data_IF_916743535739
#
_entry.id   IF_916743535739
#
_cell.length_a   1.000
_cell.length_b   1.000
_cell.length_c   1.000
_cell.angle_alpha   90.00
_cell.angle_beta   90.00
_cell.angle_gamma   90.00
#
_symmetry.space_group_name_H-M   'P 1'
#
loop_
_entity.id
_entity.type
_entity.pdbx_description
1 polymer ?
#
# COMPACT_ATOMS: atom_id res chain seq x y z
N UNK A 1 -69.00 -42.41 5.77
CA UNK A 1 -68.20 -40.77 5.54
C UNK A 1 -67.01 -40.52 6.26
N UNK A 2 -65.81 -40.68 5.29
CA UNK A 2 -64.60 -40.19 5.97
C UNK A 2 -63.90 -39.18 5.09
N UNK A 3 -64.09 -37.91 5.59
CA UNK A 3 -63.17 -36.45 5.25
C UNK A 3 -62.01 -36.18 5.41
N UNK A 4 -61.50 -36.63 4.32
CA UNK A 4 -60.05 -36.32 4.09
C UNK A 4 -59.74 -35.01 4.01
N UNK A 5 -58.77 -34.58 5.26
CA UNK A 5 -58.03 -33.10 5.07
C UNK A 5 -57.12 -33.31 4.23
N UNK A 6 -56.43 -32.74 3.07
CA UNK A 6 -55.26 -32.85 2.11
C UNK A 6 -54.98 -31.50 2.80
N UNK A 7 -53.56 -31.44 3.64
CA UNK A 7 -53.05 -30.74 3.98
C UNK A 7 -51.76 -30.39 3.30
N UNK A 8 -51.73 -29.03 2.69
CA UNK A 8 -50.74 -28.68 1.41
C UNK A 8 -49.75 -27.85 2.09
N UNK A 9 -48.42 -28.29 2.16
CA UNK A 9 -47.60 -28.05 3.22
C UNK A 9 -46.70 -27.22 2.13
N UNK A 10 -47.32 -25.67 2.11
CA UNK A 10 -46.34 -24.96 1.14
C UNK A 10 -44.82 -24.86 1.41
N UNK A 11 -43.92 -25.34 0.63
CA UNK A 11 -42.44 -25.32 0.86
C UNK A 11 -42.14 -23.81 0.32
N UNK A 12 -42.49 -22.89 1.04
CA UNK A 12 -41.39 -21.48 0.50
C UNK A 12 -39.33 -21.71 0.60
N UNK A 13 -39.32 -22.28 -0.70
CA UNK A 13 -37.83 -22.12 -0.78
C UNK A 13 -37.54 -20.86 -0.86
N UNK A 14 -36.57 -20.40 -0.06
CA UNK A 14 -35.96 -19.22 0.51
C UNK A 14 -34.64 -19.59 -0.74
N UNK A 15 -35.14 -19.32 -2.10
CA UNK A 15 -33.49 -19.06 -2.41
C UNK A 15 -32.78 -18.22 -1.96
N UNK A 16 -31.19 -18.32 -1.32
CA UNK A 16 -30.42 -17.16 -0.87
C UNK A 16 -30.05 -16.64 -2.30
N UNK A 17 -30.94 -15.70 -2.71
CA UNK A 17 -30.58 -14.81 -3.69
C UNK A 17 -29.09 -14.33 -2.87
N UNK A 18 -27.61 -14.28 -3.61
CA UNK A 18 -26.44 -13.84 -3.23
C UNK A 18 -26.73 -13.06 -3.45
N UNK A 19 -26.35 -11.49 -1.75
CA UNK A 19 -26.93 -10.20 -2.19
C UNK A 19 -25.67 -10.27 -2.53
N UNK A 20 -25.61 -8.87 -3.18
CA UNK A 20 -24.56 -8.20 -3.85
C UNK A 20 -23.71 -7.75 -2.41
N UNK A 21 -22.59 -8.06 -2.44
CA UNK A 21 -21.52 -7.65 -1.33
C UNK A 21 -21.81 -6.35 -1.73
N UNK A 22 -21.48 -5.39 -2.76
CA UNK A 22 -21.08 -3.94 -2.92
C UNK A 22 -21.79 -3.34 -2.01
N UNK A 23 -21.30 -2.36 -1.42
CA UNK A 23 -22.31 -1.54 -0.62
C UNK A 23 -22.59 -2.05 0.28
N UNK A 24 -22.74 -3.39 0.29
CA UNK A 24 -22.96 -4.18 1.96
C UNK A 24 -22.59 -3.33 2.96
N UNK A 25 -23.52 -3.30 4.16
CA UNK A 25 -23.32 -1.92 5.29
C UNK A 25 -23.57 -2.97 6.47
N UNK A 26 -22.50 -3.20 7.71
CA UNK A 26 -22.21 -3.58 8.58
C UNK A 26 -22.20 -2.84 10.11
N UNK A 27 -23.06 -3.28 11.08
CA UNK A 27 -22.22 -3.04 12.13
C UNK A 27 -21.17 -2.53 12.54
N UNK A 28 -20.71 -1.74 13.50
CA UNK A 28 -19.83 -1.52 13.90
C UNK A 28 -19.01 -2.38 15.01
N UNK A 29 -17.82 -2.72 14.61
CA UNK A 29 -16.77 -3.02 15.58
C UNK A 29 -15.93 -2.54 16.46
N UNK A 30 -16.28 -1.48 16.34
CA UNK A 30 -14.95 -0.39 17.17
C UNK A 30 -15.33 -0.78 19.10
N UNK A 31 -14.52 -0.24 19.48
CA UNK A 31 -13.97 -0.75 21.08
C UNK A 31 -13.04 -0.32 21.83
N UNK A 32 -12.93 0.38 22.57
CA UNK A 32 -12.85 1.02 23.29
C UNK A 32 -12.04 0.88 24.52
N UNK A 33 -10.39 0.86 24.98
CA UNK A 33 -10.10 0.72 26.18
C UNK A 33 -9.19 1.75 26.65
N UNK A 34 -8.36 1.46 27.76
CA UNK A 34 -7.17 2.53 28.03
C UNK A 34 -5.75 0.94 28.27
N UNK A 35 -5.14 1.68 27.76
CA UNK A 35 -3.92 0.93 27.74
C UNK A 35 -3.25 1.33 29.09
N UNK A 36 -2.86 0.23 29.25
CA UNK A 36 -2.42 0.25 30.98
C UNK A 36 -1.17 0.43 31.37
N UNK A 37 -0.10 0.38 29.97
CA UNK A 37 0.74 0.42 30.29
C UNK A 37 1.12 2.25 29.79
N UNK A 38 0.54 2.99 29.22
CA UNK A 38 0.34 4.65 28.67
C UNK A 38 -0.19 5.26 29.75
N UNK A 39 -2.10 4.73 30.24
CA UNK A 39 -2.75 5.62 30.53
C UNK A 39 -3.68 6.12 28.94
N UNK A 40 -3.60 5.64 27.74
CA UNK A 40 -3.78 6.23 26.49
C UNK A 40 -5.22 5.35 26.36
N UNK A 41 -5.86 6.41 26.14
CA UNK A 41 -7.53 6.00 25.11
C UNK A 41 -7.16 5.16 23.82
N UNK A 42 -7.50 3.88 23.74
CA UNK A 42 -7.29 3.24 22.22
C UNK A 42 -8.50 3.25 22.13
N UNK A 43 -8.90 3.10 20.48
CA UNK A 43 -9.70 2.65 19.56
C UNK A 43 -9.63 1.86 18.54
N UNK A 44 -9.88 0.40 18.65
CA UNK A 44 -10.04 -0.51 18.02
C UNK A 44 -10.91 -0.58 16.97
N UNK A 45 -10.56 -0.50 15.40
CA UNK A 45 -11.55 0.12 14.68
C UNK A 45 -12.24 -1.28 14.33
N UNK A 46 -11.30 -2.62 14.04
CA UNK A 46 -12.19 -3.38 13.44
C UNK A 46 -12.02 -5.04 14.32
N UNK A 47 -13.19 -5.80 14.30
CA UNK A 47 -12.21 -7.25 15.04
C UNK A 47 -11.10 -7.91 14.54
N UNK A 48 -10.32 -8.60 15.67
CA UNK A 48 -9.04 -9.24 15.15
C UNK A 48 -9.04 -10.14 14.86
N UNK A 49 -10.03 -11.22 14.44
CA UNK A 49 -10.60 -11.84 14.01
C UNK A 49 -10.44 -12.03 12.58
N UNK A 50 -10.64 -10.58 12.18
CA UNK A 50 -10.50 -10.64 10.45
C UNK A 50 -9.22 -9.98 10.07
N UNK A 51 -8.75 -10.65 8.23
CA UNK A 51 -7.77 -10.05 8.06
C UNK A 51 -7.68 -9.78 7.54
N UNK A 52 -8.03 -8.18 8.44
CA UNK A 52 -8.00 -6.24 7.95
C UNK A 52 -6.74 -6.15 8.12
N UNK A 53 -6.62 -5.38 6.82
CA UNK A 53 -5.36 -4.68 6.61
C UNK A 53 -5.59 -2.94 6.55
N UNK A 54 -4.49 -2.65 6.59
CA UNK A 54 -4.28 -0.53 5.94
C UNK A 54 -3.54 -1.27 4.66
N UNK A 55 -4.08 -0.22 4.15
CA UNK A 55 -2.78 0.84 2.62
C UNK A 55 -1.47 0.53 3.40
N UNK A 56 -0.38 0.87 2.38
CA UNK A 56 0.86 1.06 2.83
C UNK A 56 1.24 2.31 3.81
N UNK A 57 1.52 2.80 4.62
CA UNK A 57 1.57 3.79 5.47
C UNK A 57 1.93 5.01 4.81
N UNK A 58 2.37 5.22 3.20
CA UNK A 58 2.38 6.49 2.29
C UNK A 58 1.43 6.34 1.36
N UNK A 59 0.55 5.33 1.63
CA UNK A 59 -1.27 5.83 0.82
C UNK A 59 -1.81 6.57 1.50
N UNK A 60 -2.71 7.28 0.75
CA UNK A 60 -3.38 7.76 1.46
C UNK A 60 -4.82 6.80 1.80
N UNK A 61 -5.06 6.89 3.18
CA UNK A 61 -6.19 5.88 3.83
C UNK A 61 -7.81 6.48 4.43
N UNK A 62 -7.57 7.95 3.75
CA UNK A 62 -8.85 9.16 4.54
C UNK A 62 -9.07 9.57 3.19
N UNK A 63 -10.51 9.57 3.39
CA UNK A 63 -11.00 10.32 2.25
C UNK A 63 -10.89 12.09 2.55
N UNK A 64 -11.19 12.51 1.46
CA UNK A 64 -10.61 13.93 1.64
C UNK A 64 -11.28 14.69 2.73
N UNK A 65 -12.73 14.20 3.13
CA UNK A 65 -13.19 14.50 4.26
C UNK A 65 -13.19 14.52 5.57
N UNK A 66 -12.08 13.47 5.47
CA UNK A 66 -11.77 12.69 6.29
C UNK A 66 -13.22 11.98 7.32
N UNK A 67 -13.79 11.86 6.88
CA UNK A 67 -15.38 10.49 6.77
C UNK A 67 -15.20 8.99 7.05
N UNK A 68 -14.69 9.36 6.42
CA UNK A 68 -14.23 7.78 6.37
C UNK A 68 -12.90 7.14 6.58
N UNK A 69 -11.97 5.76 6.52
CA UNK A 69 -11.00 5.29 6.86
C UNK A 69 -10.88 4.01 5.93
N UNK A 70 -10.75 4.15 4.56
CA UNK A 70 -9.99 2.63 3.59
C UNK A 70 -9.11 2.11 4.61
N UNK A 71 -10.03 0.48 4.30
CA UNK A 71 -8.91 -0.75 4.54
C UNK A 71 -9.55 -1.88 3.45
N UNK A 72 -8.55 -2.77 3.25
CA UNK A 72 -8.99 -3.93 3.18
C UNK A 72 -8.46 -5.24 3.79
N UNK A 73 -9.48 -6.38 3.14
CA UNK A 73 -9.66 -7.49 3.39
C UNK A 73 -10.20 -8.73 2.57
N UNK A 74 -9.42 -9.74 3.10
CA UNK A 74 -9.53 -11.21 2.52
C UNK A 74 -10.68 -11.91 2.95
N UNK A 75 -11.14 -11.69 3.84
CA UNK A 75 -12.29 -12.32 4.99
C UNK A 75 -13.61 -11.93 5.69
N UNK A 76 -13.69 -10.81 4.82
CA UNK A 76 -15.30 -10.02 5.33
C UNK A 76 -16.32 -10.42 4.20
N UNK A 77 -15.66 -10.70 2.81
CA UNK A 77 -16.88 -10.81 1.95
C UNK A 77 -17.12 -12.31 1.82
N UNK A 78 -18.23 -12.97 0.90
CA UNK A 78 -18.70 -14.45 0.71
C UNK A 78 -17.47 -14.58 -1.00
N UNK A 79 -16.46 -13.96 -1.21
CA UNK A 79 -15.92 -13.95 -2.33
C UNK A 79 -15.31 -15.72 -2.42
N UNK A 80 -15.28 -16.52 -3.38
CA UNK A 80 -15.19 -17.84 -3.38
C UNK A 80 -13.57 -17.73 -3.44
N UNK A 81 -12.91 -18.41 -3.12
CA UNK A 81 -11.91 -18.67 -3.51
C UNK A 81 -11.44 -19.09 -4.89
N UNK A 82 -9.96 -18.43 -5.35
CA UNK A 82 -10.21 -18.37 -6.90
C UNK A 82 -8.52 -19.44 -6.65
N UNK A 83 -8.61 -19.89 -8.12
CA UNK A 83 -7.26 -20.31 -8.33
C UNK A 83 -6.64 -19.87 -9.44
N UNK A 84 -5.50 -20.07 -9.40
CA UNK A 84 -4.07 -19.02 -10.35
C UNK A 84 -3.23 -20.31 -10.20
N UNK A 85 -2.64 -20.57 -11.40
CA UNK A 85 -1.23 -20.88 -11.69
C UNK A 85 0.14 -20.30 -11.58
N UNK A 86 0.59 -20.34 -10.75
CA UNK A 86 2.32 -19.54 -10.83
C UNK A 86 2.82 -19.99 -11.73
N UNK A 87 3.84 -18.83 -12.47
CA UNK A 87 4.94 -19.26 -13.79
C UNK A 87 5.63 -20.47 -13.69
N UNK A 88 6.14 -21.24 -12.32
CA UNK A 88 6.93 -22.86 -12.01
C UNK A 88 5.66 -23.89 -12.25
N UNK A 89 4.34 -23.33 -12.46
CA UNK A 89 3.49 -24.36 -12.57
C UNK A 89 2.17 -24.64 -11.83
N UNK A 90 2.55 -24.25 -9.82
CA UNK A 90 1.98 -24.62 -9.24
C UNK A 90 0.50 -23.67 -9.06
N UNK A 91 -0.41 -24.45 -8.81
CA UNK A 91 -1.76 -24.31 -8.26
C UNK A 91 -1.70 -23.29 -6.63
N UNK A 92 -2.42 -22.08 -6.89
CA UNK A 92 -2.57 -21.88 -5.75
C UNK A 92 -3.78 -21.24 -5.58
N UNK A 93 -4.25 -21.22 -4.63
CA UNK A 93 -5.98 -20.66 -4.08
C UNK A 93 -5.38 -19.53 -3.62
N UNK A 94 -6.34 -18.54 -3.47
CA UNK A 94 -6.86 -17.42 -3.07
C UNK A 94 -7.70 -16.65 -2.64
N UNK A 95 -8.00 -15.79 -1.47
CA UNK A 95 -9.42 -15.16 -1.31
C UNK A 95 -9.11 -13.99 -2.03
N UNK A 96 -10.10 -13.49 -3.02
CA UNK A 96 -10.23 -12.21 -3.31
C UNK A 96 -10.03 -10.81 -2.03
N UNK A 97 -9.13 -10.07 -2.11
CA UNK A 97 -9.10 -8.79 -1.38
C UNK A 97 -9.98 -7.85 -1.57
N UNK A 98 -10.68 -7.42 -0.73
CA UNK A 98 -11.69 -6.37 -1.25
C UNK A 98 -11.59 -5.03 -0.37
N UNK A 99 -12.00 -4.01 -0.53
CA UNK A 99 -11.95 -2.69 -0.72
C UNK A 99 -12.81 -2.64 0.47
N UNK A 100 -12.85 -2.07 2.02
CA UNK A 100 -14.27 -1.26 2.81
C UNK A 100 -13.34 0.20 3.22
N UNK A 101 -14.58 0.52 3.62
CA UNK A 101 -14.53 1.96 4.47
C UNK A 101 -15.43 1.71 5.59
N UNK A 102 -14.65 2.38 6.89
CA UNK A 102 -14.97 2.55 8.19
C UNK A 102 -15.64 3.90 8.30
N UNK A 103 -16.85 4.26 8.31
CA UNK A 103 -17.59 5.28 8.71
C UNK A 103 -17.09 6.27 10.06
N UNK A 104 -16.52 7.07 10.46
CA UNK A 104 -15.81 7.50 11.60
C UNK A 104 -16.81 7.76 12.79
N UNK A 105 -18.11 8.42 12.77
CA UNK A 105 -18.79 8.97 13.06
C UNK A 105 -19.72 7.68 13.40
N UNK A 106 -19.96 6.05 13.03
CA UNK A 106 -20.58 5.25 13.61
C UNK A 106 -19.87 4.30 13.80
N UNK A 107 -18.93 3.72 13.20
CA UNK A 107 -17.99 2.52 13.27
C UNK A 107 -18.78 1.82 12.06
N UNK A 108 -19.63 1.74 11.56
CA UNK A 108 -20.03 0.93 10.42
C UNK A 108 -19.31 1.21 8.95
N UNK A 109 -19.43 -0.39 8.81
CA UNK A 109 -18.61 -1.28 7.74
C UNK A 109 -18.80 -1.26 6.30
N UNK A 110 -18.22 -0.85 5.36
CA UNK A 110 -18.97 -0.21 4.21
C UNK A 110 -18.30 -1.13 3.33
N UNK A 111 -18.70 -2.33 2.47
CA UNK A 111 -17.94 -2.49 0.66
C UNK A 111 -17.80 -2.29 -0.29
N UNK A 112 -16.77 -1.67 -0.57
CA UNK A 112 -16.91 -1.04 -1.94
C UNK A 112 -15.89 -1.61 -3.18
N UNK A 113 -15.71 -2.74 -3.04
CA UNK A 113 -15.30 -3.48 -4.18
C UNK A 113 -16.12 -5.13 -4.35
N UNK A 114 -15.95 -5.63 -4.88
CA UNK A 114 -16.63 -7.12 -5.52
C UNK A 114 -15.56 -7.83 -6.18
N UNK A 115 -15.41 -8.87 -6.35
CA UNK A 115 -14.77 -10.07 -7.04
C UNK A 115 -13.24 -10.11 -7.34
N UNK A 116 -13.10 -11.02 -8.28
CA UNK A 116 -11.72 -11.18 -8.50
C UNK A 116 -10.37 -10.37 -9.23
N UNK A 117 -11.22 -9.39 -10.17
CA UNK A 117 -10.09 -8.91 -10.86
C UNK A 117 -10.08 -7.59 -10.27
N UNK A 118 -9.94 -6.98 -9.28
CA UNK A 118 -9.32 -6.41 -8.40
C UNK A 118 -7.45 -5.93 -8.50
N UNK A 119 -7.58 -5.24 -9.21
CA UNK A 119 -5.60 -4.74 -9.22
C UNK A 119 -5.16 -3.68 -7.83
N UNK A 120 -5.62 -2.35 -8.15
CA UNK A 120 -4.90 -1.63 -7.41
C UNK A 120 -6.20 -0.86 -6.72
N UNK A 121 -6.38 -0.32 -5.69
CA UNK A 121 -7.55 0.83 -5.35
C UNK A 121 -6.36 1.88 -4.40
N UNK A 122 -7.23 3.27 -5.02
CA UNK A 122 -6.16 4.13 -3.90
C UNK A 122 -7.14 5.40 -3.89
N UNK A 123 -6.43 6.11 -2.79
CA UNK A 123 -8.07 7.38 -2.75
C UNK A 123 -7.21 8.71 -3.53
N UNK A 124 -7.98 9.83 -3.97
CA UNK A 124 -7.59 10.74 -4.01
C UNK A 124 -7.55 11.89 -2.79
N UNK A 125 -6.75 12.70 -2.89
CA UNK A 125 -6.03 13.30 -2.06
C UNK A 125 -6.88 14.51 -1.35
N UNK A 126 -7.86 15.30 -2.57
CA UNK A 126 -7.99 16.59 -2.49
C UNK A 126 -9.45 16.51 -2.96
N UNK A 127 -10.08 15.06 -3.26
CA UNK A 127 -11.75 15.07 -3.10
C UNK A 127 -12.41 13.44 -2.68
N UNK A 128 -13.09 13.60 -2.61
CA UNK A 128 -14.00 11.86 -2.79
C UNK A 128 -14.37 10.90 -3.43
N UNK A 129 -12.91 10.51 -4.31
CA UNK A 129 -12.95 10.08 -5.06
C UNK A 129 -11.76 8.84 -4.94
N UNK A 130 -12.03 7.78 -5.68
CA UNK A 130 -11.34 5.92 -5.45
C UNK A 130 -11.06 6.15 -6.71
N UNK A 131 -9.67 5.72 -6.89
CA UNK A 131 -8.90 5.15 -8.31
C UNK A 131 -9.20 4.14 -8.24
N UNK A 132 -9.64 2.97 -9.35
CA UNK A 132 -9.60 1.52 -9.18
C UNK A 132 -8.94 0.87 -10.42
N UNK A 133 -8.12 0.20 -10.26
CA UNK A 133 -7.48 -0.47 -11.47
C UNK A 133 -8.17 -1.44 -11.94
N UNK A 134 -8.41 -2.23 -12.33
CA UNK A 134 -8.53 -3.73 -12.62
C UNK A 134 -8.22 -4.60 -14.03
N UNK A 135 -7.43 -5.39 -14.19
CA UNK A 135 -7.19 -6.68 -14.92
C UNK A 135 -8.42 -7.34 -15.99
N UNK A 136 -8.92 -6.61 -17.37
CA UNK A 136 -9.43 -7.17 -17.71
C UNK A 136 -9.10 -8.02 -19.25
N UNK A 137 -9.18 -9.37 -18.93
CA UNK A 137 -8.71 -10.22 -19.98
C UNK A 137 -7.06 -9.70 -19.55
N UNK A 138 -6.37 -9.16 -21.04
CA UNK A 138 -4.90 -8.87 -20.97
C UNK A 138 -4.89 -7.15 -20.82
N UNK A 139 -5.80 -6.56 -20.54
CA UNK A 139 -5.52 -5.10 -20.73
C UNK A 139 -5.82 -4.63 -18.90
N UNK A 140 -5.26 -3.58 -18.75
CA UNK A 140 -5.13 -2.79 -17.11
C UNK A 140 -5.70 -1.93 -17.56
N UNK A 141 -7.48 -1.75 -16.80
CA UNK A 141 -8.33 -0.43 -17.07
C UNK A 141 -8.26 0.17 -15.64
N UNK A 142 -8.24 1.50 -15.71
CA UNK A 142 -8.81 2.52 -14.66
C UNK A 142 -9.76 3.07 -14.73
N UNK A 143 -10.76 3.27 -13.74
CA UNK A 143 -11.62 3.44 -12.94
C UNK A 143 -11.90 4.64 -12.10
N UNK A 144 -12.30 5.75 -12.05
CA UNK A 144 -12.84 6.55 -11.19
C UNK A 144 -13.94 6.05 -10.36
N UNK A 145 -13.92 6.31 -8.89
CA UNK A 145 -15.54 6.22 -8.40
C UNK A 145 -15.72 7.11 -7.82
N UNK A 146 -16.81 7.98 -7.83
CA UNK A 146 -17.34 8.65 -7.06
C UNK A 146 -17.79 8.10 -5.46
N UNK A 147 -17.23 8.50 -4.62
CA UNK A 147 -17.74 8.00 -3.06
C UNK A 147 -18.58 9.08 -2.52
N UNK A 148 -19.03 9.92 -3.02
CA UNK A 148 -19.96 10.91 -2.38
C UNK A 148 -21.49 10.58 -2.28
N UNK A 149 -21.63 9.69 -4.38
CA UNK A 149 -23.00 9.35 -4.14
C UNK A 149 -22.63 7.73 -3.74
N UNK A 150 -22.16 7.42 -3.47
CA UNK A 150 -21.81 5.88 -3.15
C UNK A 150 -22.51 6.04 -2.01
N UNK A 151 -21.64 6.51 -0.94
CA UNK A 151 -21.73 6.87 0.42
C UNK A 151 -23.08 7.43 0.42
N UNK A 152 -23.82 8.23 -0.06
CA UNK A 152 -25.05 8.91 0.30
C UNK A 152 -26.18 7.79 -0.47
N UNK A 153 -26.27 6.42 -1.53
CA UNK A 153 -26.78 5.37 -1.57
C UNK A 153 -26.75 4.92 -0.83
N UNK A 154 -25.66 3.99 0.09
CA UNK A 154 -25.36 3.15 0.97
C UNK A 154 -26.65 3.54 2.15
N UNK A 155 -26.39 5.29 2.41
CA UNK A 155 -26.99 5.56 3.98
C UNK A 155 -28.37 5.92 3.72
N UNK A 156 -28.84 5.61 2.59
CA UNK A 156 -30.49 5.61 1.90
C UNK A 156 -30.63 3.88 1.26
N UNK A 157 -30.21 2.78 1.57
CA UNK A 157 -29.98 1.33 1.03
C UNK A 157 -30.97 1.39 -0.50
N UNK A 158 -29.81 2.40 -1.18
CA UNK A 158 -30.17 2.15 -2.65
C UNK A 158 -29.15 1.97 -3.59
N UNK A 159 -28.54 1.30 -2.91
CA UNK A 159 -27.04 0.74 -3.64
C UNK A 159 -27.15 -0.09 -5.18
N UNK A 160 -26.54 0.97 -6.16
CA UNK A 160 -26.65 0.17 -7.67
C UNK A 160 -25.38 -0.93 -8.09
N UNK A 161 -25.38 -1.13 -8.91
CA UNK A 161 -24.27 -1.95 -9.36
C UNK A 161 -22.71 -1.28 -9.28
N UNK A 162 -22.06 -1.58 -9.26
CA UNK A 162 -20.40 -0.90 -8.88
C UNK A 162 -20.37 0.17 -10.45
N UNK A 163 -20.65 -0.28 -11.62
CA UNK A 163 -20.77 0.62 -12.88
C UNK A 163 -21.59 1.85 -12.56
N UNK A 164 -22.64 1.89 -11.52
CA UNK A 164 -23.62 3.32 -11.19
C UNK A 164 -22.77 4.32 -10.98
N UNK A 165 -21.26 3.66 -9.96
CA UNK A 165 -20.41 4.56 -9.34
C UNK A 165 -18.78 4.91 -10.36
N UNK A 166 -18.55 4.08 -11.02
CA UNK A 166 -17.10 3.98 -11.87
C UNK A 166 -17.50 4.64 -13.22
N UNK A 167 -16.40 5.28 -13.17
CA UNK A 167 -16.50 6.11 -14.61
C UNK A 167 -15.03 5.59 -15.57
N UNK A 168 -14.61 4.73 -16.38
CA UNK A 168 -13.89 4.33 -16.91
C UNK A 168 -12.71 5.82 -17.79
N UNK A 169 -11.55 5.86 -17.03
CA UNK A 169 -10.52 6.90 -17.48
C UNK A 169 -9.95 6.58 -18.74
N UNK A 170 -9.28 4.81 -18.77
CA UNK A 170 -8.47 4.86 -19.78
C UNK A 170 -7.90 3.35 -19.64
N UNK A 171 -7.49 2.92 -20.32
CA UNK A 171 -6.72 1.61 -20.48
C UNK A 171 -4.77 1.85 -20.55
N UNK A 172 -4.02 0.90 -19.91
CA UNK A 172 -2.79 1.38 -19.77
C UNK A 172 -2.12 0.49 -20.64
N UNK A 173 -1.59 1.50 -21.86
CA UNK A 173 -0.95 0.61 -23.00
C UNK A 173 0.03 -0.87 -23.02
N UNK A 174 -0.03 -1.50 -23.51
CA UNK A 174 1.25 -2.72 -23.16
C UNK A 174 2.17 -2.25 -23.61
N UNK A 175 2.93 -1.71 -24.27
CA UNK A 175 4.20 -1.21 -24.90
C UNK A 175 4.63 -0.09 -23.64
N UNK A 176 3.80 0.10 -22.66
CA UNK A 176 4.42 1.33 -21.55
C UNK A 176 4.79 0.31 -20.40
N UNK A 177 4.77 -1.07 -20.65
CA UNK A 177 4.98 -2.23 -19.48
C UNK A 177 4.27 -1.96 -18.78
N UNK A 178 4.01 -3.05 -17.70
CA UNK A 178 3.12 -4.21 -16.82
C UNK A 178 3.01 -2.97 -15.81
N UNK A 179 1.79 -2.48 -15.52
CA UNK A 179 1.94 -1.80 -14.17
C UNK A 179 2.08 -2.20 -12.72
N UNK A 180 2.81 -2.15 -12.03
CA UNK A 180 2.55 -2.28 -10.73
C UNK A 180 1.98 -1.04 -9.63
N UNK A 181 3.08 -1.09 -8.68
CA UNK A 181 2.58 -0.02 -8.26
C UNK A 181 2.30 1.42 -8.68
N UNK A 182 0.87 2.50 -7.57
CA UNK A 182 0.46 3.46 -7.77
C UNK A 182 0.73 4.31 -7.15
N UNK A 183 0.69 5.70 -7.50
CA UNK A 183 0.93 6.94 -6.66
C UNK A 183 0.16 8.40 -7.14
N UNK A 184 -1.13 9.02 -6.57
CA UNK A 184 -1.64 10.13 -6.96
C UNK A 184 -1.13 11.31 -6.93
N UNK A 185 -0.90 11.53 -7.62
CA UNK A 185 -0.75 13.56 -7.25
C UNK A 185 -1.10 14.37 -6.27
N UNK A 186 -0.68 15.45 -5.65
CA UNK A 186 -1.47 15.79 -4.60
C UNK A 186 -2.70 16.89 -5.52
N UNK A 187 -2.64 17.09 -7.04
CA UNK A 187 -3.81 17.99 -7.12
C UNK A 187 -4.71 16.39 -7.60
N UNK A 188 -4.79 15.67 -7.71
CA UNK A 188 -5.10 14.67 -8.32
C UNK A 188 -5.72 14.47 -9.90
N UNK A 189 -4.45 15.00 -10.17
CA UNK A 189 -4.52 14.95 -12.00
C UNK A 189 -4.02 13.89 -12.64
N UNK A 190 -2.82 13.41 -12.08
CA UNK A 190 -2.13 12.17 -12.14
C UNK A 190 -1.73 10.86 -11.24
N UNK A 191 -1.88 9.71 -12.26
CA UNK A 191 -1.28 8.84 -11.05
C UNK A 191 0.14 8.45 -11.84
N UNK A 192 1.29 8.19 -10.91
CA UNK A 192 2.34 7.86 -10.78
C UNK A 192 2.50 6.53 -10.81
N UNK A 193 2.74 5.32 -12.11
CA UNK A 193 2.53 4.27 -12.08
C UNK A 193 3.72 3.55 -12.09
N UNK A 194 4.59 2.92 -11.87
CA UNK A 194 5.58 1.63 -11.63
C UNK A 194 5.34 0.54 -12.73
N UNK A 195 5.97 0.34 -13.86
CA UNK A 195 6.21 -0.51 -14.83
C UNK A 195 7.31 -1.44 -14.63
N UNK A 196 6.73 -2.54 -15.21
CA UNK A 196 8.03 -3.61 -15.32
C UNK A 196 7.82 -3.53 -16.80
N UNK A 197 9.50 -3.74 -17.31
CA UNK A 197 9.41 -3.61 -19.03
C UNK A 197 11.02 -4.15 -19.36
N UNK A 198 10.17 -5.17 -20.72
CA UNK A 198 11.39 -5.40 -21.50
C UNK A 198 12.45 -4.84 -21.09
N UNK A 199 14.07 -5.37 -21.42
CA UNK A 199 15.09 -4.74 -21.19
C UNK A 199 16.32 -5.65 -22.20
N UNK A 200 17.69 -5.07 -22.63
CA UNK A 200 18.84 -5.84 -22.63
C UNK A 200 19.44 -6.54 -21.40
N UNK A 201 19.92 -7.75 -22.22
CA UNK A 201 20.78 -8.71 -21.36
C UNK A 201 22.00 -8.19 -20.51
N UNK A 202 22.55 -7.35 -21.35
CA UNK A 202 23.09 -5.83 -20.66
C UNK A 202 22.82 -4.85 -19.61
N UNK A 203 21.46 -4.50 -20.10
CA UNK A 203 20.36 -3.88 -18.68
C UNK A 203 20.47 -4.79 -17.87
N UNK A 204 20.10 -5.91 -17.78
CA UNK A 204 19.84 -6.65 -16.80
C UNK A 204 21.04 -7.03 -15.71
N UNK A 205 22.33 -7.33 -16.25
CA UNK A 205 23.59 -7.42 -15.95
C UNK A 205 23.76 -6.09 -15.48
N UNK A 206 23.20 -5.16 -15.72
CA UNK A 206 24.06 -3.95 -15.16
C UNK A 206 23.20 -3.75 -13.46
N UNK A 207 21.95 -4.26 -13.59
CA UNK A 207 20.80 -4.66 -12.89
C UNK A 207 21.32 -5.18 -11.45
N UNK A 208 21.71 -6.63 -11.98
CA UNK A 208 21.99 -7.58 -10.93
C UNK A 208 23.26 -6.91 -10.48
N UNK A 209 24.47 -6.60 -10.61
CA UNK A 209 25.84 -6.24 -10.44
C UNK A 209 25.20 -4.93 -9.48
N UNK A 210 24.53 -3.91 -9.58
CA UNK A 210 24.42 -2.83 -8.99
C UNK A 210 22.84 -3.20 -7.98
N UNK A 211 22.17 -4.41 -7.62
CA UNK A 211 21.51 -4.34 -6.73
C UNK A 211 21.45 -4.69 -5.16
N UNK A 212 22.76 -5.21 -5.14
CA UNK A 212 23.85 -5.67 -4.34
C UNK A 212 24.66 -5.40 -3.86
N UNK A 213 24.68 -5.25 -2.41
CA UNK A 213 26.03 -4.64 -1.77
C UNK A 213 27.15 -6.07 -1.87
N UNK A 214 28.49 -6.22 -1.82
CA UNK A 214 29.36 -6.69 -2.47
C UNK A 214 29.48 -8.11 -1.41
N UNK A 215 29.03 -7.33 0.08
CA UNK A 215 29.30 -8.37 0.99
C UNK A 215 28.14 -8.63 1.68
N UNK A 216 26.80 -8.42 1.25
CA UNK A 216 25.78 -8.81 1.13
C UNK A 216 25.74 -10.09 1.17
N UNK A 217 25.61 -11.09 2.28
CA UNK A 217 25.41 -12.72 2.29
C UNK A 217 23.83 -13.10 1.98
N UNK A 218 22.85 -12.00 1.58
CA UNK A 218 22.21 -12.31 0.96
C UNK A 218 21.68 -13.24 -0.29
N UNK A 219 21.28 -14.01 -0.40
CA UNK A 219 21.55 -15.08 -1.97
C UNK A 219 20.51 -13.89 -3.05
N UNK A 220 20.84 -14.36 -3.90
CA UNK A 220 19.91 -13.11 -4.89
C UNK A 220 18.88 -14.03 -5.37
N UNK A 221 17.82 -14.35 -4.71
CA UNK A 221 16.60 -14.40 -5.00
C UNK A 221 15.70 -13.93 -6.46
N UNK A 222 16.15 -12.28 -6.78
CA UNK A 222 15.44 -11.90 -7.31
C UNK A 222 15.80 -11.95 -8.59
N UNK A 223 14.61 -12.39 -9.31
CA UNK A 223 14.91 -12.12 -10.89
C UNK A 223 15.10 -10.85 -11.44
N UNK A 224 16.10 -10.55 -12.50
CA UNK A 224 15.96 -9.58 -13.12
C UNK A 224 14.62 -9.02 -13.54
N UNK A 225 14.18 -8.04 -12.92
CA UNK A 225 13.38 -7.31 -13.60
C UNK A 225 13.45 -5.99 -13.97
N UNK A 226 13.58 -5.07 -15.02
CA UNK A 226 13.58 -4.29 -15.35
C UNK A 226 12.83 -3.19 -14.95
N UNK A 227 12.69 -1.90 -14.83
CA UNK A 227 11.19 -1.22 -14.49
C UNK A 227 11.52 0.58 -14.77
N UNK A 228 10.34 1.03 -14.44
CA UNK A 228 10.54 2.20 -14.82
C UNK A 228 9.37 3.03 -14.05
N UNK A 229 8.62 4.27 -14.47
CA UNK A 229 7.61 5.04 -13.90
C UNK A 229 6.95 5.68 -14.97
N UNK A 230 5.68 5.86 -15.17
CA UNK A 230 4.76 6.13 -15.76
C UNK A 230 3.68 7.14 -15.51
N UNK A 231 3.05 7.90 -16.08
CA UNK A 231 2.29 9.54 -15.42
C UNK A 231 1.02 9.10 -16.64
N UNK A 232 0.07 8.60 -15.88
CA UNK A 232 -1.71 8.68 -16.38
C UNK A 232 -2.16 9.82 -15.96
N UNK A 233 -2.91 10.77 -16.66
CA UNK A 233 -3.60 11.48 -16.56
C UNK A 233 -5.39 11.05 -16.23
N UNK A 234 -5.35 11.43 -15.20
CA UNK A 234 -6.66 10.93 -14.64
C UNK A 234 -7.95 11.56 -15.55
N UNK A 235 -7.55 12.66 -16.05
CA UNK A 235 -9.21 12.90 -17.36
C UNK A 235 -9.06 12.38 -18.14
N UNK A 236 -8.17 12.35 -19.09
CA UNK A 236 -7.98 11.74 -20.26
C UNK A 236 -7.81 10.40 -20.14
N UNK A 237 -6.74 9.78 -19.11
CA UNK A 237 -6.76 8.50 -19.19
C UNK A 237 -4.73 8.29 -20.30
N UNK A 238 -4.55 9.51 -21.52
CA UNK A 238 -3.02 9.60 -21.80
C UNK A 238 -2.15 8.83 -20.68
N UNK A 239 -1.26 8.15 -21.12
CA UNK A 239 -0.52 7.81 -20.42
C UNK A 239 0.86 7.85 -20.98
N UNK A 240 1.97 8.38 -20.24
CA UNK A 240 3.20 9.02 -20.95
C UNK A 240 4.36 8.78 -19.77
N UNK A 241 5.57 8.33 -20.88
CA UNK A 241 6.55 7.84 -19.57
C UNK A 241 7.77 9.22 -18.90
N UNK A 242 7.47 8.73 -17.86
CA UNK A 242 8.41 9.54 -16.88
C UNK A 242 9.77 9.30 -16.89
N UNK A 243 10.12 8.04 -16.42
CA UNK A 243 11.75 7.46 -16.47
C UNK A 243 11.74 6.25 -16.45
N UNK A 244 12.69 5.37 -17.06
CA UNK A 244 13.03 3.56 -17.17
C UNK A 244 13.97 3.61 -16.34
N UNK A 245 14.32 2.66 -15.58
CA UNK A 245 15.13 2.26 -14.54
C UNK A 245 15.94 1.02 -15.28
N UNK A 246 17.04 0.90 -14.63
CA UNK A 246 17.67 -0.42 -14.81
C UNK A 246 17.64 -1.10 -12.91
N UNK A 247 16.55 -0.94 -12.53
CA UNK A 247 16.80 -1.62 -10.92
C UNK A 247 14.88 -1.61 -10.90
N UNK A 248 14.84 -2.65 -9.89
CA UNK A 248 13.26 -2.58 -9.81
C UNK A 248 12.51 -1.77 -8.78
N UNK A 249 12.05 -0.90 -9.18
CA UNK A 249 11.14 0.19 -8.79
C UNK A 249 9.80 -0.07 -7.69
N UNK A 250 9.88 0.45 -6.47
CA UNK A 250 9.13 -0.18 -5.26
C UNK A 250 8.80 0.87 -4.61
N UNK A 251 8.38 1.25 -3.46
CA UNK A 251 7.06 2.02 -2.53
C UNK A 251 7.20 3.42 -3.82
N UNK A 252 6.51 3.20 -4.66
CA UNK A 252 6.01 4.41 -5.26
C UNK A 252 5.37 5.37 -4.14
N UNK A 253 5.64 6.77 -4.00
CA UNK A 253 5.07 7.81 -3.58
C UNK A 253 5.31 9.20 -4.48
N UNK A 254 4.01 9.90 -4.32
CA UNK A 254 3.75 11.36 -4.76
C UNK A 254 3.56 12.13 -4.26
N UNK A 255 4.58 13.43 -4.17
CA UNK A 255 4.21 14.10 -2.88
C UNK A 255 2.89 14.94 -2.42
N UNK A 256 2.34 15.01 -1.70
CA UNK A 256 1.31 15.32 -1.48
C UNK A 256 0.98 16.80 -1.02
N UNK A 257 2.21 17.69 -1.48
CA UNK A 257 2.60 18.95 -1.08
C UNK A 257 2.93 19.76 -2.48
N UNK A 258 3.89 19.40 -3.05
CA UNK A 258 4.16 19.58 -4.69
C UNK A 258 3.84 18.64 -5.99
N UNK A 259 2.63 19.24 -7.02
CA UNK A 259 2.86 18.33 -7.81
C UNK A 259 3.92 17.63 -8.55
N UNK A 260 3.96 16.66 -9.03
CA UNK A 260 5.02 16.24 -9.73
C UNK A 260 6.72 15.88 -8.90
N UNK A 261 6.45 15.89 -7.73
CA UNK A 261 7.40 15.43 -6.95
C UNK A 261 7.19 13.88 -6.49
N UNK A 262 8.04 12.85 -7.30
CA UNK A 262 8.54 11.16 -6.92
C UNK A 262 9.09 10.74 -5.41
N UNK A 263 9.01 10.13 -5.04
CA UNK A 263 10.21 9.08 -3.91
C UNK A 263 9.64 7.99 -4.31
N UNK A 264 10.50 6.96 -4.88
CA UNK A 264 10.52 5.53 -4.87
C UNK A 264 12.00 5.02 -4.74
N UNK A 265 11.79 3.46 -4.17
CA UNK A 265 12.91 2.80 -4.17
C UNK A 265 13.37 1.66 -5.13
N UNK A 266 14.87 1.18 -5.23
CA UNK A 266 15.40 0.58 -5.29
C UNK A 266 15.16 -0.98 -4.61
N UNK A 267 14.13 -1.71 -5.14
CA UNK A 267 13.23 -2.65 -4.61
C UNK A 267 13.91 -4.03 -4.59
N UNK A 268 15.08 -4.41 -3.67
CA UNK A 268 15.53 -5.47 -4.15
C UNK A 268 15.06 -6.86 -2.81
N UNK A 269 14.13 -6.27 -1.50
CA UNK A 269 13.65 -7.12 -0.36
C UNK A 269 14.69 -6.74 0.89
N UNK A 270 15.57 -6.12 0.41
CA UNK A 270 16.99 -5.75 1.19
C UNK A 270 17.51 -4.57 1.26
N UNK A 271 18.51 -4.84 1.22
CA UNK A 271 19.84 -3.92 1.65
C UNK A 271 20.18 -3.98 -0.56
N UNK A 272 20.98 -2.61 -0.61
CA UNK A 272 20.83 -2.05 -2.08
C UNK A 272 21.96 -0.91 -2.02
N UNK A 273 22.97 -1.02 -3.26
CA UNK A 273 24.02 0.24 -3.08
C UNK A 273 23.43 1.24 -3.20
N UNK A 274 22.19 1.57 -3.75
CA UNK A 274 21.71 2.81 -3.54
C UNK A 274 20.27 2.78 -3.66
N UNK A 275 19.37 2.72 -2.55
CA UNK A 275 17.85 2.30 -2.39
C UNK A 275 17.33 3.28 -2.33
N UNK A 276 17.33 4.76 -1.88
CA UNK A 276 16.03 5.76 -1.95
C UNK A 276 16.64 7.00 -3.26
N UNK A 277 15.53 6.97 -4.49
CA UNK A 277 15.50 8.11 -5.56
C UNK A 277 14.33 8.77 -5.09
N UNK A 278 14.77 10.00 -6.22
CA UNK A 278 14.18 10.86 -6.55
C UNK A 278 13.76 11.28 -7.91
N UNK A 279 12.75 11.74 -8.03
CA UNK A 279 12.41 12.09 -10.01
C UNK A 279 10.97 13.28 -9.99
N UNK A 280 11.44 13.83 -10.85
CA UNK A 280 10.14 14.96 -11.28
C UNK A 280 9.49 14.29 -12.65
N UNK A 281 8.28 14.61 -12.48
CA UNK A 281 7.28 13.86 -13.14
C UNK A 281 7.45 14.21 -14.78
N UNK A 282 8.35 15.06 -15.24
CA UNK A 282 8.42 15.49 -16.42
C UNK A 282 9.92 14.69 -16.88
N UNK A 283 10.76 14.11 -15.59
CA UNK A 283 11.52 13.01 -16.02
C UNK A 283 12.91 14.06 -16.12
N UNK A 284 12.75 15.64 -15.95
CA UNK A 284 14.17 16.26 -15.81
C UNK A 284 14.96 16.48 -14.72
N UNK A 285 14.57 15.35 -13.57
CA UNK A 285 15.28 15.41 -12.42
C UNK A 285 15.67 14.09 -11.94
N UNK A 286 16.25 13.35 -12.30
CA UNK A 286 16.28 11.73 -11.57
C UNK A 286 17.67 11.51 -10.51
N UNK A 287 17.75 11.29 -9.52
CA UNK A 287 18.89 11.40 -8.43
C UNK A 287 18.55 10.47 -7.20
N UNK A 288 19.40 10.04 -6.65
CA UNK A 288 19.15 9.71 -5.32
C UNK A 288 18.72 10.47 -4.33
N UNK A 289 17.81 10.32 -3.63
CA UNK A 289 17.29 11.20 -2.56
C UNK A 289 18.19 11.05 -1.13
N UNK A 290 18.80 9.81 -0.73
CA UNK A 290 19.83 10.44 -0.08
C UNK A 290 21.23 9.23 -0.89
N UNK A 291 21.84 9.87 -0.64
CA UNK A 291 23.78 9.52 -1.18
C UNK A 291 23.68 8.63 -0.28
N UNK A 292 23.34 7.23 -0.11
CA UNK A 292 24.16 5.90 0.49
C UNK A 292 25.64 5.17 0.15
N UNK A 293 26.05 5.11 1.16
CA UNK A 293 27.44 4.90 1.93
C UNK A 293 27.49 3.28 1.97
N UNK A 294 28.91 2.20 1.94
CA UNK A 294 28.48 1.00 2.08
C UNK A 294 28.35 0.40 4.14
N UNK A 295 28.10 1.52 4.47
CA UNK A 295 27.93 1.39 6.06
C UNK A 295 26.15 1.97 5.97
N UNK A 296 25.57 2.25 5.37
CA UNK A 296 23.97 2.95 5.47
C UNK A 296 23.48 1.47 4.76
N UNK A 297 22.44 1.15 5.69
CA UNK A 297 21.06 1.02 4.76
C UNK A 297 19.70 1.47 5.43
N UNK A 298 19.17 2.00 4.22
CA UNK A 298 18.22 3.01 4.28
C UNK A 298 17.00 2.41 4.27
N UNK A 299 15.98 2.60 4.33
CA UNK A 299 14.50 2.29 4.01
C UNK A 299 13.07 3.27 4.42
N UNK A 300 11.37 2.81 4.02
CA UNK A 300 11.01 3.05 4.24
C UNK A 300 10.48 4.72 4.22
N UNK A 301 10.92 5.15 3.09
CA UNK A 301 10.91 6.84 3.15
C UNK A 301 9.24 7.28 2.83
N UNK A 302 9.41 8.34 3.34
CA UNK A 302 7.86 8.81 3.41
C UNK A 302 8.39 10.28 3.24
N UNK A 303 6.95 11.06 2.64
CA UNK A 303 6.80 12.79 2.43
C UNK A 303 6.11 12.77 3.50
N UNK A 304 6.77 13.60 4.45
CA UNK A 304 6.25 14.28 5.93
C UNK A 304 5.67 15.26 5.50
N UNK A 305 5.91 16.10 5.11
CA UNK A 305 6.03 17.91 4.77
C UNK A 305 6.63 18.11 3.54
N UNK A 306 6.19 19.95 3.23
CA UNK A 306 6.48 19.95 1.46
C UNK A 306 7.78 19.72 1.40
N UNK A 307 9.31 19.89 2.33
CA UNK A 307 10.55 19.72 1.79
C UNK A 307 10.91 19.12 2.64
N UNK A 308 10.57 18.05 3.33
CA UNK A 308 11.38 16.88 3.85
C UNK A 308 10.74 15.62 4.05
N UNK A 309 11.82 14.51 3.30
CA UNK A 309 11.05 13.33 3.25
C UNK A 309 11.78 12.38 4.95
N UNK A 310 11.35 11.81 5.58
CA UNK A 310 11.64 10.90 6.72
C UNK A 310 11.57 9.34 5.84
N UNK A 311 12.68 8.98 6.51
CA UNK A 311 13.24 7.68 6.03
C UNK A 311 14.21 7.24 7.53
N UNK A 312 14.04 5.44 7.55
CA UNK A 312 14.83 5.17 8.43
C UNK A 312 16.53 4.33 8.12
N UNK A 313 17.39 3.95 8.80
CA UNK A 313 18.73 4.24 8.65
C UNK A 313 18.20 2.70 10.07
N UNK A 314 19.16 1.22 9.36
CA UNK A 314 18.86 0.60 10.09
C UNK A 314 20.14 -0.15 9.99
N UNK A 315 20.46 -0.96 10.96
CA UNK A 315 21.89 -1.46 11.73
C UNK A 315 21.45 -3.17 11.68
N UNK A 316 20.60 -3.62 11.08
CA UNK A 316 20.31 -5.42 10.96
C UNK A 316 21.46 -5.70 10.22
N UNK A 317 22.02 -5.45 8.85
CA UNK A 317 22.66 -6.56 8.36
C UNK A 317 24.02 -6.73 8.84
N UNK A 318 24.66 -7.90 8.88
CA UNK A 318 26.02 -8.03 9.67
C UNK A 318 26.75 -7.10 9.71
N UNK A 319 27.32 -6.46 8.31
CA UNK A 319 28.17 -5.21 8.42
C UNK A 319 27.82 -4.09 9.22
N UNK A 320 26.74 -3.77 10.01
CA UNK A 320 26.13 -2.67 10.68
C UNK A 320 26.01 -3.18 11.73
N UNK A 321 26.43 -4.12 12.30
CA UNK A 321 25.98 -4.50 13.65
C UNK A 321 26.31 -3.32 14.57
N UNK A 322 27.13 -2.44 14.36
CA UNK A 322 27.64 -1.79 15.87
C UNK A 322 27.04 -0.45 15.11
N UNK A 323 26.03 -0.24 14.50
CA UNK A 323 25.37 0.62 13.95
C UNK A 323 23.68 1.04 14.73
N UNK A 324 23.62 1.77 15.51
CA UNK A 324 21.69 2.00 16.26
C UNK A 324 21.11 2.64 14.92
N UNK A 325 19.83 1.97 14.68
CA UNK A 325 18.68 2.05 13.80
C UNK A 325 17.94 3.13 14.12
N UNK A 326 17.85 4.29 13.48
CA UNK A 326 17.70 5.57 13.74
C UNK A 326 16.45 6.09 12.51
N UNK A 327 15.87 7.12 13.12
CA UNK A 327 14.96 8.08 12.12
C UNK A 327 15.46 8.97 11.58
N UNK A 328 15.85 9.36 10.82
CA UNK A 328 16.67 10.78 9.66
C UNK A 328 15.19 11.28 9.36
N UNK A 329 15.81 12.69 8.37
CA UNK A 329 14.81 13.39 7.58
C UNK A 329 15.91 14.10 6.37
N UNK A 330 15.67 14.27 5.42
CA UNK A 330 16.50 14.87 4.39
C UNK A 330 15.52 16.15 3.95
N UNK A 331 16.72 16.83 3.34
CA UNK A 331 15.56 18.57 3.04
C UNK A 331 15.54 18.48 1.53
N UNK A 332 14.01 18.26 0.51
CA UNK A 332 14.41 18.23 -0.75
C UNK A 332 15.11 18.96 -1.46
N UNK A 333 15.58 20.35 -0.99
CA UNK A 333 15.51 21.64 -1.80
C UNK A 333 17.10 21.98 -1.16
N UNK A 334 17.82 21.28 -0.23
CA UNK A 334 19.13 21.66 0.19
C UNK A 334 19.86 19.93 0.25
N UNK A 335 19.03 19.17 0.42
CA UNK A 335 19.86 18.01 0.76
C UNK A 335 20.43 17.64 1.98
N UNK A 336 20.27 18.63 2.81
CA UNK A 336 20.57 18.46 4.31
C UNK A 336 20.00 17.56 4.98
N UNK A 337 21.05 17.15 6.08
CA UNK A 337 20.02 15.46 6.74
C UNK A 337 20.27 15.70 8.25
N UNK A 338 19.26 15.30 8.60
CA UNK A 338 19.39 15.47 10.15
C UNK A 338 18.79 14.11 10.72
N UNK A 339 19.23 13.76 11.55
CA UNK A 339 18.86 12.86 12.59
C UNK A 339 17.83 13.22 13.48
N UNK A 340 16.73 12.66 13.58
CA UNK A 340 15.53 13.11 14.45
C UNK A 340 15.69 12.11 15.66
N UNK A 341 15.69 10.79 15.58
CA UNK A 341 15.69 9.61 16.67
C UNK A 341 16.56 8.60 16.38
N UNK A 342 17.51 7.78 17.58
CA UNK A 342 17.57 6.84 17.56
C UNK A 342 17.51 5.97 18.79
N UNK A 343 17.64 4.36 18.31
CA UNK A 343 17.58 4.19 19.72
C UNK A 343 18.69 3.16 20.49
N UNK A 344 19.09 2.89 21.34
CA UNK A 344 19.69 2.73 22.08
C UNK A 344 20.83 1.32 21.46
N UNK A 345 21.78 1.14 21.14
CA UNK A 345 22.81 0.63 20.77
C UNK A 345 22.62 -0.77 21.65
N UNK A 346 22.34 -2.62 22.00
CA UNK A 346 21.71 -3.09 22.52
C UNK A 346 23.47 -3.72 22.38
N UNK A 347 24.05 -3.94 23.69
CA UNK A 347 25.44 -4.55 23.71
C UNK A 347 25.27 -6.27 23.09
N UNK A 348 23.77 -6.54 23.73
CA UNK A 348 23.40 -8.32 23.33
C UNK A 348 22.47 -8.58 22.67
N UNK A 349 22.73 -8.34 21.12
CA UNK A 349 21.88 -8.58 20.35
C UNK A 349 21.84 -9.97 19.81
N UNK A 350 20.63 -10.75 20.64
CA UNK A 350 20.22 -12.44 20.61
C UNK A 350 20.23 -12.18 18.57
N UNK A 351 20.26 -13.69 18.26
CA UNK A 351 19.95 -13.63 16.86
C UNK A 351 18.43 -14.27 17.13
N UNK A 352 17.66 -14.27 16.17
CA UNK A 352 16.40 -15.24 16.60
C UNK A 352 16.26 -15.67 14.44
N UNK A 353 16.04 -17.09 14.74
CA UNK A 353 16.45 -17.86 13.62
C UNK A 353 17.84 -17.69 12.89
N UNK A 354 19.00 -17.07 13.11
CA UNK A 354 19.98 -16.75 12.77
C UNK A 354 19.86 -15.57 12.11
N UNK A 355 18.61 -14.82 12.30
CA UNK A 355 18.73 -13.12 12.09
C UNK A 355 18.87 -12.72 13.80
N UNK A 356 19.27 -11.38 13.24
CA UNK A 356 19.82 -10.39 14.59
C UNK A 356 19.00 -9.35 14.59
N UNK A 357 18.01 -9.76 15.85
CA UNK A 357 16.52 -9.02 16.05
C UNK A 357 17.58 -8.10 17.23
N UNK A 358 17.31 -6.71 16.36
CA UNK A 358 17.67 -5.71 17.46
C UNK A 358 16.56 -4.63 17.63
N UNK A 359 16.04 -4.02 18.89
CA UNK A 359 15.27 -2.81 19.14
C UNK A 359 15.83 -1.87 17.42
N UNK A 360 15.04 -1.44 17.02
CA UNK A 360 15.06 -0.29 16.15
C UNK A 360 13.74 -0.10 15.47
N UNK A 361 13.63 1.15 14.53
CA UNK A 361 12.55 1.91 14.12
C UNK A 361 12.71 1.20 12.40
N UNK A 362 11.64 0.72 12.18
CA UNK A 362 10.93 0.02 11.20
C UNK A 362 10.35 0.60 10.33
N UNK A 363 8.97 1.48 10.43
CA UNK A 363 8.96 2.11 9.96
C UNK A 363 8.75 3.83 10.21
N UNK A 364 8.60 4.77 9.66
CA UNK A 364 8.55 6.12 10.21
C UNK A 364 7.75 7.06 9.54
N UNK A 365 6.97 8.06 10.38
CA UNK A 365 6.60 9.19 9.74
C UNK A 365 6.19 10.41 10.30
N UNK A 366 5.52 11.55 10.24
CA UNK A 366 5.74 12.54 10.83
C UNK A 366 4.39 13.33 10.81
N UNK A 367 4.17 14.24 11.81
CA UNK A 367 3.34 15.20 11.51
C UNK A 367 3.42 16.11 10.57
N UNK A 368 2.60 16.74 9.47
CA UNK A 368 2.01 17.63 8.85
C UNK A 368 2.88 19.28 9.34
N UNK A 369 3.18 19.37 10.52
CA UNK A 369 3.33 20.43 11.05
C UNK A 369 4.88 20.25 11.38
N UNK A 370 5.49 18.92 11.02
CA UNK A 370 6.76 18.81 11.78
C UNK A 370 7.34 18.94 13.00
N UNK A 371 6.74 18.83 13.74
CA UNK A 371 6.77 18.98 15.65
C UNK A 371 6.46 17.33 15.60
N UNK A 372 6.08 16.50 15.37
CA UNK A 372 6.41 14.82 15.45
C UNK A 372 6.86 14.16 14.62
N UNK A 373 7.48 12.77 14.91
CA UNK A 373 7.82 11.87 14.21
C UNK A 373 7.44 10.52 14.99
N UNK A 374 7.40 9.94 14.46
CA UNK A 374 6.68 8.33 15.11
C UNK A 374 7.22 7.45 14.07
N UNK A 375 7.53 6.27 14.98
CA UNK A 375 8.03 5.25 14.36
C UNK A 375 7.88 3.67 14.68
N UNK A 376 7.25 2.82 14.14
CA UNK A 376 7.30 1.51 15.09
C UNK A 376 8.36 0.59 15.19
N UNK A 377 8.43 0.02 16.13
CA UNK A 377 9.72 -0.72 16.43
C UNK A 377 9.84 -2.05 16.04
N UNK A 378 11.46 -2.45 15.59
CA UNK A 378 11.00 -3.97 15.26
C UNK A 378 11.82 -4.95 16.15
N UNK A 379 11.36 -6.00 16.89
CA UNK A 379 11.99 -6.92 17.57
C UNK A 379 11.44 -7.07 19.23
N UNK A 380 10.06 -6.10 19.34
CA UNK A 380 9.66 -6.33 20.54
C UNK A 380 8.42 -6.99 20.15
N UNK A 381 8.41 -7.80 19.98
CA UNK A 381 6.70 -8.85 19.55
C UNK A 381 5.93 -8.73 20.89
N UNK A 382 6.22 -8.60 22.18
CA UNK A 382 5.54 -8.52 22.93
C UNK A 382 4.44 -7.91 22.70
N UNK A 383 5.13 -6.36 22.90
CA UNK A 383 4.22 -5.02 22.85
C UNK A 383 3.54 -4.87 21.39
N UNK A 384 4.08 -5.82 20.23
CA UNK A 384 3.54 -5.54 19.13
C UNK A 384 1.95 -6.41 18.60
N UNK A 385 1.30 -6.72 19.69
CA UNK A 385 -0.52 -6.94 19.87
C UNK A 385 -1.04 -5.41 19.45
N UNK A 386 -0.21 -4.04 19.96
CA UNK A 386 -0.28 -2.63 19.62
C UNK A 386 -0.28 -2.33 18.54
N UNK A 387 0.76 -2.40 17.71
CA UNK A 387 1.34 -1.53 16.73
C UNK A 387 1.56 -2.55 15.20
N UNK A 388 0.86 -3.33 15.38
CA UNK A 388 0.71 -4.31 14.22
C UNK A 388 -0.67 -3.51 13.51
N UNK A 389 -0.01 -2.25 12.37
CA UNK A 389 -0.47 -2.34 11.20
C UNK A 389 0.60 -2.97 9.93
N UNK A 390 0.29 -4.15 10.02
CA UNK A 390 1.13 -4.79 8.82
C UNK A 390 0.19 -5.44 8.10
#
# INVERSE_FOLDING_TARGET
>A
MRKTFLAITLFLAFSKAALAQFGNCTASEMRTYVDSATGNTITMLTDTMKNDRFLYQTDPMWTADGKYLLFRSSSRGNDKEVESTLPNGEKRKWTPTQIYFIEMATGKIIQATEGPNLGSAFLANKTNRMFVSRKEKENWNMYVMDLNKFFADVKQGKVGKPSSYETFIGTFPTEMGRPGGYAVDCNDDYAYITVEREGTEEEKERMMKNAFLPESNQPVKIKPTLCGIRKMNLITGEVTKVIDTEFKTGHIQASRFTPGEIVFCNETGGDAHQRMWFCTADGTVFKPLYKETPLDWVTHETFATKDFVYFNILGFQPRLRKQASGIVRINLRTDDVELIGQVELEKDRQAIDGQLVGRGFWHCNASRDNKWAVGDTFGDQKSTRLNSSH
#
